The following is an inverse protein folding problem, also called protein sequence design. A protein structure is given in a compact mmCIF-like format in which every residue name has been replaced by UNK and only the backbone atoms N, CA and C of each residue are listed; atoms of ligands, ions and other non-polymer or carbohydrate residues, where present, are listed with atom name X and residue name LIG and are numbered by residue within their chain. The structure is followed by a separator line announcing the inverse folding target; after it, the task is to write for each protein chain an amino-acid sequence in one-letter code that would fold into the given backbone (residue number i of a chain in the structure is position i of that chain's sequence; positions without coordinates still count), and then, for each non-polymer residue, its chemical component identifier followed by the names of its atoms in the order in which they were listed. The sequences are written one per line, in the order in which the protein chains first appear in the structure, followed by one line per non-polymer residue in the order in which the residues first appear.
data_IF_225802037906
#
_entry.id   IF_225802037906
#
_cell.length_a   1.000
_cell.length_b   1.000
_cell.length_c   1.000
_cell.angle_alpha   90.00
_cell.angle_beta   90.00
_cell.angle_gamma   90.00
#
_symmetry.space_group_name_H-M   'P 1'
#
loop_
_entity.id
_entity.type
_entity.pdbx_description
1 polymer ?
#
# COMPACT_ATOMS: atom_id res chain seq x y z
N UNK A 1 27.64 9.44 11.31
CA UNK A 1 27.36 8.27 11.38
C UNK A 1 27.80 8.09 9.53
N UNK A 2 28.09 7.46 8.44
CA UNK A 2 28.04 6.90 7.38
C UNK A 2 26.21 6.41 7.06
N UNK A 3 26.21 6.58 5.22
CA UNK A 3 24.73 5.93 5.16
C UNK A 3 24.48 4.47 5.09
N UNK A 4 26.26 4.12 4.97
CA UNK A 4 26.14 2.16 5.37
C UNK A 4 26.09 1.85 6.39
N UNK A 5 26.45 2.60 7.78
CA UNK A 5 26.79 1.83 9.07
C UNK A 5 25.27 2.60 9.53
N UNK A 6 24.58 3.65 9.08
CA UNK A 6 22.79 4.15 9.39
C UNK A 6 22.34 2.51 9.66
N UNK A 7 22.06 2.41 7.92
CA UNK A 7 21.37 1.24 7.20
C UNK A 7 21.62 -0.27 7.99
N UNK A 8 22.89 -0.64 8.05
CA UNK A 8 23.16 -1.50 9.32
C UNK A 8 22.80 -1.78 10.35
N UNK A 9 22.77 -0.39 10.91
CA UNK A 9 22.33 0.10 12.73
C UNK A 9 20.54 -0.01 12.08
N UNK A 10 20.12 0.07 11.56
CA UNK A 10 18.68 0.39 11.62
C UNK A 10 18.35 -0.48 11.16
N UNK A 11 18.11 -1.62 10.10
CA UNK A 11 17.72 -2.79 9.99
C UNK A 11 18.45 -4.03 11.21
N UNK A 12 19.32 -3.83 11.80
CA UNK A 12 20.15 -5.20 13.05
C UNK A 12 18.84 -5.48 14.11
N UNK A 13 17.55 -4.98 13.86
CA UNK A 13 16.56 -5.06 15.08
C UNK A 13 15.52 -5.74 14.01
N UNK A 14 15.60 -5.71 12.60
CA UNK A 14 14.09 -6.29 11.92
C UNK A 14 14.14 -7.49 11.26
N UNK A 15 13.43 -8.90 11.83
CA UNK A 15 13.14 -10.03 11.82
C UNK A 15 13.22 -9.92 9.46
N UNK A 16 14.02 -10.91 9.41
CA UNK A 16 13.60 -11.26 7.62
C UNK A 16 14.73 -10.34 6.85
N UNK A 17 15.43 -9.28 7.54
CA UNK A 17 16.00 -8.52 6.81
C UNK A 17 17.47 -8.80 6.07
N UNK A 18 18.08 -9.52 6.54
CA UNK A 18 19.15 -10.40 6.10
C UNK A 18 18.93 -10.41 4.48
N UNK A 19 18.55 -10.70 3.88
CA UNK A 19 17.79 -11.05 2.22
C UNK A 19 18.25 -9.74 1.65
N UNK A 20 17.93 -8.35 2.04
CA UNK A 20 17.49 -7.59 1.35
C UNK A 20 18.98 -6.36 0.86
N UNK A 21 19.52 -6.62 -0.05
CA UNK A 21 20.66 -5.93 -0.22
C UNK A 21 21.00 -4.84 0.12
N UNK A 22 22.44 -4.36 0.57
CA UNK A 22 22.98 -3.13 1.03
C UNK A 22 22.23 -2.10 0.56
N UNK A 23 22.52 -1.85 -0.75
CA UNK A 23 22.33 -0.69 -1.50
C UNK A 23 20.37 0.11 -1.10
N UNK A 24 19.44 -0.89 -1.31
CA UNK A 24 18.20 -0.98 -1.14
C UNK A 24 17.82 -0.61 0.29
N UNK A 25 18.60 -1.20 1.26
CA UNK A 25 19.06 -0.60 2.99
C UNK A 25 18.97 0.80 2.76
N UNK A 26 20.37 1.20 2.41
CA UNK A 26 20.66 2.75 2.22
C UNK A 26 19.20 3.59 1.49
N UNK A 27 19.08 3.18 0.84
CA UNK A 27 17.74 3.70 0.25
C UNK A 27 16.42 4.13 0.86
N UNK A 28 16.18 3.04 1.19
CA UNK A 28 14.84 2.96 2.26
C UNK A 28 15.27 3.77 3.58
N UNK A 29 16.69 3.75 3.99
CA UNK A 29 17.09 4.72 4.98
C UNK A 29 16.68 6.01 5.01
N UNK A 30 17.53 6.68 3.60
CA UNK A 30 17.86 8.12 3.11
C UNK A 30 16.07 8.84 3.04
N UNK A 31 15.36 7.54 2.62
CA UNK A 31 13.83 7.90 2.47
C UNK A 31 13.03 8.20 3.59
N UNK A 32 13.34 7.57 4.49
CA UNK A 32 12.51 7.57 6.07
C UNK A 32 13.64 8.38 6.83
N UNK A 33 14.30 9.39 6.74
CA UNK A 33 15.25 9.96 7.29
C UNK A 33 14.71 11.19 7.07
N UNK A 34 14.36 11.60 5.53
CA UNK A 34 14.01 12.55 4.93
C UNK A 34 12.76 12.91 5.79
N UNK A 35 11.55 11.79 5.98
CA UNK A 35 10.36 11.82 6.35
C UNK A 35 10.20 12.08 7.92
N UNK A 36 11.18 11.48 8.39
CA UNK A 36 11.46 12.03 9.76
C UNK A 36 11.91 13.78 10.56
N UNK A 37 12.57 13.93 9.63
CA UNK A 37 12.78 15.41 9.33
C UNK A 37 11.74 16.07 9.28
N UNK A 38 10.90 16.15 7.88
CA UNK A 38 9.72 16.65 8.16
C UNK A 38 8.48 16.40 9.17
N UNK A 39 8.62 15.41 9.76
CA UNK A 39 7.94 15.07 10.64
C UNK A 39 8.40 15.72 12.53
N UNK A 40 9.62 15.69 12.26
CA UNK A 40 9.84 16.72 13.34
C UNK A 40 9.53 18.07 13.20
N UNK A 41 9.93 18.61 12.13
CA UNK A 41 10.14 19.71 12.29
C UNK A 41 8.36 20.30 12.44
N UNK A 42 7.13 19.61 12.02
CA UNK A 42 6.16 19.84 11.68
C UNK A 42 5.14 19.92 13.27
N UNK A 43 6.17 18.37 14.03
CA UNK A 43 5.78 18.29 15.28
C UNK A 43 6.32 19.64 16.21
N UNK A 44 7.23 19.78 16.33
CA UNK A 44 8.15 21.17 16.91
C UNK A 44 7.36 22.49 16.52
N UNK A 45 6.88 22.17 15.23
CA UNK A 45 6.07 23.39 15.25
C UNK A 45 4.92 24.00 15.51
N UNK A 46 4.32 22.79 15.73
CA UNK A 46 2.92 22.35 16.40
C UNK A 46 3.10 22.85 18.22
N UNK A 47 4.02 21.98 18.55
CA UNK A 47 4.39 22.34 19.93
C UNK A 47 4.51 23.98 20.51
N UNK A 48 4.76 24.83 19.55
CA UNK A 48 5.23 25.81 19.56
C UNK A 48 4.29 26.24 19.71
N UNK A 49 3.48 26.65 18.79
CA UNK A 49 2.03 26.92 18.53
C UNK A 49 1.10 26.68 19.61
N UNK A 50 1.34 25.63 20.30
CA UNK A 50 0.50 25.38 21.20
C UNK A 50 0.90 26.06 22.38
N UNK A 51 2.48 25.72 22.85
CA UNK A 51 2.72 26.37 24.19
C UNK A 51 2.17 28.08 23.82
N UNK A 52 2.61 28.79 22.78
CA UNK A 52 2.33 30.35 22.90
C UNK A 52 0.31 30.42 23.09
N UNK A 53 -0.17 29.36 22.50
CA UNK A 53 -1.58 29.31 22.45
C UNK A 53 -2.58 29.40 23.79
N UNK A 54 -1.77 28.66 24.73
CA UNK A 54 -2.20 27.88 25.86
C UNK A 54 -1.84 29.30 27.25
N UNK A 55 -0.56 29.38 27.12
CA UNK A 55 -0.48 30.21 28.08
C UNK A 55 -0.29 31.81 27.62
N UNK A 56 -0.71 32.23 26.74
CA UNK A 56 -0.81 33.41 26.20
C UNK A 56 0.72 34.51 26.15
N UNK A 57 1.34 33.49 26.21
CA UNK A 57 2.95 33.91 25.95
C UNK A 57 3.67 33.71 27.53
N UNK A 58 3.18 33.75 28.89
CA UNK A 58 3.17 34.05 30.33
C UNK A 58 3.82 32.89 30.81
N UNK A 59 4.17 31.41 30.07
CA UNK A 59 4.57 30.40 30.04
C UNK A 59 6.45 30.49 29.31
N UNK A 60 6.27 31.54 28.22
CA UNK A 60 7.77 31.69 28.10
C UNK A 60 8.15 32.96 28.72
N UNK A 61 7.22 34.03 29.60
CA UNK A 61 7.69 35.31 29.98
C UNK A 61 8.12 34.77 31.19
N UNK A 62 7.90 33.66 32.50
CA UNK A 62 7.97 33.40 33.67
C UNK A 62 9.40 32.24 33.28
N UNK A 63 9.58 31.77 32.09
CA UNK A 63 10.72 30.95 31.70
C UNK A 63 12.22 31.83 31.44
N UNK A 64 11.23 33.11 30.66
CA UNK A 64 12.69 34.46 30.66
C UNK A 64 13.33 34.75 32.14
N UNK A 65 11.87 34.91 32.71
CA UNK A 65 12.35 35.60 34.16
C UNK A 65 13.08 34.65 35.03
N UNK A 66 13.06 33.07 34.65
CA UNK A 66 13.54 32.18 35.58
C UNK A 66 15.31 32.14 34.94
N UNK A 67 15.24 32.20 33.89
CA UNK A 67 17.08 32.36 33.19
C UNK A 67 17.36 33.32 33.37
N UNK A 68 16.31 34.66 33.56
CA UNK A 68 17.56 35.62 33.89
C UNK A 68 17.69 36.04 35.21
N UNK A 69 17.31 35.28 36.17
CA UNK A 69 17.39 34.86 37.80
C UNK A 69 18.73 33.98 38.23
N UNK A 70 18.63 33.13 37.11
CA UNK A 70 19.99 32.60 37.17
C UNK A 70 21.01 32.66 36.40
N UNK A 71 20.61 33.91 35.53
CA UNK A 71 21.86 34.43 34.63
C UNK A 71 22.67 35.89 35.71
N UNK A 72 21.70 35.89 36.68
CA UNK A 72 21.97 37.19 37.76
C UNK A 72 23.49 36.77 38.47
N UNK A 73 24.89 37.28 38.39
CA UNK A 73 25.74 36.74 39.03
C UNK A 73 26.75 36.84 38.39
N UNK A 74 28.15 36.00 38.55
CA UNK A 74 29.33 36.39 38.09
C UNK A 74 29.67 35.80 36.75
N UNK A 75 30.51 37.21 35.88
CA UNK A 75 30.64 36.53 34.49
C UNK A 75 31.82 35.91 34.12
N UNK A 76 31.85 35.35 34.99
CA UNK A 76 32.76 34.07 34.80
C UNK A 76 32.56 33.03 33.91
N UNK A 77 33.27 32.38 32.89
CA UNK A 77 32.77 31.50 32.19
C UNK A 77 32.43 30.12 32.53
N UNK A 78 32.81 29.77 33.72
CA UNK A 78 32.06 28.41 33.94
C UNK A 78 30.33 28.96 34.68
N UNK A 79 30.03 30.27 34.74
CA UNK A 79 28.78 30.64 35.56
C UNK A 79 28.21 30.21 33.80
N UNK A 80 28.62 31.23 33.01
CA UNK A 80 27.72 30.93 31.47
C UNK A 80 27.40 29.37 31.08
N UNK A 81 28.12 28.90 31.70
CA UNK A 81 28.03 27.06 31.12
C UNK A 81 27.08 26.62 31.95
N UNK A 82 26.82 27.08 33.20
CA UNK A 82 26.18 26.59 34.25
C UNK A 82 24.57 27.22 33.75
N UNK A 83 24.22 28.35 33.72
CA UNK A 83 23.53 29.02 32.29
C UNK A 83 22.50 28.32 31.61
N UNK A 84 23.68 27.91 30.62
CA UNK A 84 23.41 27.49 29.67
C UNK A 84 22.88 25.90 29.91
N UNK A 85 23.30 25.04 30.68
CA UNK A 85 23.45 24.06 30.87
C UNK A 85 21.58 23.59 31.42
N UNK A 86 21.29 24.89 32.02
CA UNK A 86 19.65 24.71 32.89
C UNK A 86 18.76 24.98 31.83
N UNK A 87 19.13 26.34 30.31
CA UNK A 87 18.23 26.43 29.87
C UNK A 87 18.12 25.48 28.84
N UNK A 88 19.35 24.34 28.59
CA UNK A 88 18.70 23.53 27.83
C UNK A 88 18.08 22.53 27.96
N UNK A 89 18.05 21.98 30.07
CA UNK A 89 17.14 21.30 30.28
C UNK A 89 15.87 21.99 30.60
N UNK A 90 15.35 23.09 30.83
CA UNK A 90 13.91 23.33 30.48
C UNK A 90 13.75 23.51 28.98
N UNK A 91 14.40 23.36 28.14
CA UNK A 91 13.84 23.04 26.46
C UNK A 91 14.14 21.47 26.15
N UNK A 92 14.55 20.82 26.58
CA UNK A 92 14.60 19.25 26.47
C UNK A 92 13.32 18.81 25.81
N UNK A 93 12.10 19.17 26.79
CA UNK A 93 11.07 18.24 26.90
C UNK A 93 10.82 18.46 25.24
N UNK A 94 10.55 19.66 24.46
CA UNK A 94 10.15 20.02 23.62
C UNK A 94 10.64 19.61 22.52
N UNK A 95 11.91 18.92 22.81
CA UNK A 95 12.73 18.15 21.81
C UNK A 95 12.34 17.21 21.48
N UNK A 96 12.27 16.07 22.91
CA UNK A 96 12.39 14.86 22.81
C UNK A 96 10.72 14.53 22.36
N UNK A 97 9.40 15.09 22.71
CA UNK A 97 8.37 14.61 21.78
C UNK A 97 8.50 14.49 20.41
N UNK A 98 8.88 15.55 19.93
CA UNK A 98 9.15 15.40 18.31
C UNK A 98 10.04 14.15 17.82
N UNK A 99 11.35 13.95 18.30
CA UNK A 99 12.21 13.02 18.38
C UNK A 99 11.45 11.17 18.82
N UNK A 100 10.59 11.03 19.67
CA UNK A 100 9.95 10.06 20.30
C UNK A 100 8.77 9.69 19.06
N UNK A 101 8.00 10.78 18.57
CA UNK A 101 6.99 10.62 17.25
C UNK A 101 7.89 10.49 16.45
N UNK A 102 8.96 10.77 15.70
CA UNK A 102 9.75 10.35 14.44
C UNK A 102 10.40 9.02 14.98
N UNK A 103 10.70 8.53 15.89
CA UNK A 103 11.35 7.23 16.09
C UNK A 103 10.06 6.13 15.94
N UNK A 104 9.19 6.21 16.28
CA UNK A 104 7.65 5.64 16.50
C UNK A 104 7.59 5.45 14.75
N UNK A 105 7.45 6.24 14.05
CA UNK A 105 7.02 6.55 12.90
C UNK A 105 8.23 5.52 12.28
N UNK A 106 9.49 5.95 12.71
CA UNK A 106 10.65 5.34 12.05
C UNK A 106 10.92 3.67 12.07
N UNK A 107 9.76 3.25 13.01
CA UNK A 107 10.00 1.79 13.61
C UNK A 107 9.08 0.88 12.70
N UNK A 108 8.04 2.19 12.82
CA UNK A 108 6.61 1.03 12.06
C UNK A 108 7.01 1.20 10.16
N UNK A 109 7.30 1.91 9.36
CA UNK A 109 7.94 2.73 8.38
C UNK A 109 8.87 1.49 7.55
N UNK A 110 9.94 1.28 8.66
CA UNK A 110 10.99 0.13 8.14
C UNK A 110 10.60 -1.34 8.35
N UNK A 111 10.01 -1.33 9.14
CA UNK A 111 9.32 -2.68 9.42
C UNK A 111 8.05 -2.88 7.63
N UNK A 112 7.50 -2.07 7.66
CA UNK A 112 6.68 -2.06 6.65
C UNK A 112 7.24 -2.04 5.33
N UNK A 113 8.37 -0.71 4.63
CA UNK A 113 8.91 -1.09 3.93
C UNK A 113 10.06 -1.92 3.42
N UNK A 114 10.51 -3.15 4.52
CA UNK A 114 11.34 -4.40 4.69
C UNK A 114 10.13 -5.33 4.34
N UNK A 115 9.15 -5.42 5.13
CA UNK A 115 8.47 -6.52 4.27
C UNK A 115 7.29 -6.29 2.73
N UNK A 116 7.64 -5.18 2.86
CA UNK A 116 7.50 -4.97 1.09
C UNK A 116 8.47 -5.46 0.42
N UNK A 117 9.56 -5.14 0.89
CA UNK A 117 10.55 -5.93 -0.20
C UNK A 117 11.33 -6.78 0.10
N UNK A 118 10.86 -7.75 0.87
CA UNK A 118 10.99 -9.32 1.12
C UNK A 118 9.65 -10.18 0.25
N UNK A 119 8.73 -9.66 0.65
CA UNK A 119 7.74 -9.61 -0.15
C UNK A 119 7.77 -9.83 -2.14
N UNK A 120 8.50 -8.23 -2.37
CA UNK A 120 8.88 -8.23 -3.60
C UNK A 120 9.92 -9.06 -4.28
N UNK A 121 11.27 -9.35 -3.53
CA UNK A 121 12.59 -9.99 -3.60
C UNK A 121 11.65 -11.05 -3.42
N UNK A 122 10.86 -11.96 -2.66
CA UNK A 122 10.21 -13.43 -2.75
C UNK A 122 9.70 -14.22 -4.04
N UNK A 123 8.72 -12.50 -4.68
CA UNK A 123 8.08 -12.53 -5.88
C UNK A 123 9.07 -12.42 -6.89
N UNK A 124 10.19 -11.66 -6.65
CA UNK A 124 11.58 -11.86 -7.76
C UNK A 124 11.72 -12.99 -7.75
N UNK A 125 12.25 -14.03 -6.86
CA UNK A 125 12.77 -14.90 -6.51
C UNK A 125 12.47 -16.08 -6.91
N UNK A 126 11.11 -16.09 -6.89
CA UNK A 126 9.89 -17.30 -7.45
C UNK A 126 9.92 -16.55 -9.37
N UNK A 127 10.06 -14.95 -9.50
CA UNK A 127 9.84 -15.10 -10.83
C UNK A 127 11.09 -15.65 -11.69
N UNK A 128 12.66 -15.73 -10.95
CA UNK A 128 14.11 -15.83 -11.11
C UNK A 128 13.70 -17.72 -11.55
N UNK A 129 13.15 -18.38 -10.28
CA UNK A 129 13.01 -19.58 -10.27
C UNK A 129 12.11 -20.05 -11.78
N UNK A 130 11.02 -19.02 -12.00
CA UNK A 130 10.66 -19.39 -13.31
C UNK A 130 11.03 -19.27 -14.70
N UNK A 131 12.71 -18.27 -14.54
CA UNK A 131 12.88 -17.85 -15.76
C UNK A 131 14.04 -18.54 -16.38
N UNK A 132 14.43 -19.80 -15.59
CA UNK A 132 15.57 -20.64 -15.81
C UNK A 132 14.70 -21.48 -17.51
N UNK A 133 15.14 -21.76 -18.35
CA UNK A 133 14.30 -22.07 -19.55
C UNK A 133 13.35 -23.15 -19.46
N UNK A 134 12.11 -23.27 -19.69
CA UNK A 134 11.01 -23.97 -19.93
C UNK A 134 11.04 -25.24 -20.51
N UNK A 135 11.76 -26.08 -19.83
CA UNK A 135 11.73 -27.59 -20.12
C UNK A 135 11.57 -28.61 -19.13
N UNK A 136 10.40 -28.26 -18.51
CA UNK A 136 9.57 -28.88 -17.66
C UNK A 136 7.79 -28.34 -17.89
N UNK A 137 7.35 -29.26 -18.13
CA UNK A 137 5.60 -28.49 -18.32
C UNK A 137 5.95 -28.49 -17.07
N UNK A 138 5.18 -27.82 -15.76
CA UNK A 138 4.69 -27.89 -15.03
C UNK A 138 3.03 -27.25 -15.19
N UNK A 139 2.11 -28.65 -15.27
CA UNK A 139 0.88 -28.85 -15.53
C UNK A 139 0.24 -27.98 -14.27
N UNK A 140 0.42 -26.91 -13.77
CA UNK A 140 -0.50 -25.99 -13.21
C UNK A 140 -1.85 -25.89 -13.45
N UNK A 141 -2.59 -26.94 -12.86
CA UNK A 141 -4.22 -26.16 -12.73
C UNK A 141 -4.88 -24.92 -13.00
N UNK A 142 -4.77 -24.76 -14.30
CA UNK A 142 -5.87 -23.25 -14.51
C UNK A 142 -7.54 -23.36 -14.04
N UNK A 143 -7.88 -22.10 -13.42
CA UNK A 143 -9.02 -21.76 -13.01
C UNK A 143 -9.90 -21.52 -14.86
N UNK A 144 -10.75 -22.21 -14.60
CA UNK A 144 -12.09 -22.27 -16.03
C UNK A 144 -12.76 -21.46 -15.93
N UNK A 145 -12.93 -20.46 -16.80
CA UNK A 145 -14.34 -19.68 -17.09
C UNK A 145 -14.70 -19.73 -17.84
N UNK A 146 -16.21 -20.21 -18.02
CA UNK A 146 -17.25 -19.83 -19.03
C UNK A 146 -17.92 -18.50 -19.23
N UNK A 147 -18.23 -18.03 -18.01
CA UNK A 147 -18.46 -16.31 -17.81
C UNK A 147 -17.26 -15.04 -17.89
N UNK A 148 -16.81 -14.35 -18.81
CA UNK A 148 -15.57 -13.45 -18.82
C UNK A 148 -16.14 -12.36 -17.73
N UNK A 149 -16.88 -11.44 -17.87
CA UNK A 149 -17.38 -10.97 -16.30
C UNK A 149 -17.63 -11.03 -14.91
N UNK A 150 -17.61 -12.55 -14.61
CA UNK A 150 -17.07 -13.14 -13.35
C UNK A 150 -15.42 -13.79 -13.48
N UNK A 151 -15.02 -13.57 -14.45
CA UNK A 151 -13.23 -14.10 -14.78
C UNK A 151 -12.87 -12.37 -14.57
N UNK A 152 -13.66 -11.35 -14.90
CA UNK A 152 -13.05 -10.39 -14.46
C UNK A 152 -12.85 -9.82 -12.93
N UNK A 153 -14.53 -9.92 -12.55
CA UNK A 153 -14.33 -9.51 -11.25
C UNK A 153 -13.39 -10.82 -10.39
N UNK A 154 -13.04 -11.65 -10.97
CA UNK A 154 -11.96 -12.79 -9.70
C UNK A 154 -10.22 -12.19 -10.09
N UNK A 155 -10.19 -11.34 -11.71
CA UNK A 155 -9.12 -10.37 -11.50
C UNK A 155 -8.71 -9.52 -11.38
N UNK A 156 -10.10 -8.65 -10.40
CA UNK A 156 -10.55 -7.42 -9.48
C UNK A 156 -9.91 -8.04 -8.46
N UNK A 157 -10.60 -8.94 -7.66
CA UNK A 157 -9.79 -9.20 -6.31
C UNK A 157 -8.24 -10.06 -6.65
N UNK A 158 -8.41 -10.73 -7.20
CA UNK A 158 -6.99 -11.40 -7.18
C UNK A 158 -5.59 -10.65 -7.22
N UNK A 159 -6.10 -9.50 -8.53
CA UNK A 159 -5.03 -8.88 -8.71
C UNK A 159 -4.84 -7.77 -8.10
N UNK A 160 -5.99 -6.37 -7.79
CA UNK A 160 -5.65 -5.65 -7.68
C UNK A 160 -6.41 -5.23 -5.84
N UNK A 161 -7.03 -6.10 -5.12
CA UNK A 161 -7.04 -5.61 -4.19
C UNK A 161 -5.70 -6.89 -3.28
N UNK A 162 -5.97 -8.22 -3.63
CA UNK A 162 -5.03 -9.05 -3.04
C UNK A 162 -3.47 -8.82 -3.50
N UNK A 163 -3.43 -8.48 -4.88
CA UNK A 163 -1.89 -8.14 -5.20
C UNK A 163 -1.33 -9.62 -5.46
N UNK A 164 -2.23 -10.92 -5.65
CA UNK A 164 -1.50 -12.07 -5.82
C UNK A 164 -1.55 -12.51 -7.31
N UNK A 165 -2.04 -12.06 -8.38
CA UNK A 165 -2.25 -12.15 -9.80
C UNK A 165 -1.26 -10.96 -10.04
N UNK A 166 0.58 -11.40 -10.57
CA UNK A 166 0.81 -10.43 -10.81
C UNK A 166 1.85 -10.92 -12.19
N UNK A 167 2.07 -9.80 -12.78
CA UNK A 167 2.46 -8.36 -13.03
C UNK A 167 1.03 -7.36 -12.64
N UNK A 168 0.64 -6.94 -12.39
CA UNK A 168 -0.65 -5.93 -12.10
C UNK A 168 -0.65 -5.26 -13.47
N UNK A 169 -1.89 -5.54 -14.16
CA UNK A 169 -2.13 -4.43 -15.31
C UNK A 169 -2.62 -3.29 -15.16
N UNK A 170 -1.61 -2.20 -16.04
CA UNK A 170 -1.97 -0.56 -16.11
C UNK A 170 -2.23 -0.04 -17.32
N UNK A 171 -3.53 0.44 -18.09
CA UNK A 171 -3.59 0.49 -19.22
C UNK A 171 -2.70 1.86 -19.55
N UNK A 172 -1.92 2.62 -18.73
CA UNK A 172 -1.39 3.83 -19.15
C UNK A 172 0.19 3.30 -19.64
N UNK A 173 0.81 2.29 -18.33
CA UNK A 173 1.71 1.36 -18.82
C UNK A 173 1.78 1.03 -19.72
N UNK A 174 0.75 -0.03 -20.23
CA UNK A 174 0.36 -0.32 -21.64
C UNK A 174 0.53 0.16 -22.81
N UNK A 175 -0.57 1.33 -22.99
CA UNK A 175 -0.22 1.77 -24.49
C UNK A 175 1.09 2.51 -24.57
N UNK A 176 1.86 3.19 -23.18
CA UNK A 176 2.93 3.35 -23.39
C UNK A 176 4.19 2.26 -24.21
N UNK A 177 3.58 0.95 -24.11
CA UNK A 177 4.68 -0.07 -24.75
C UNK A 177 3.63 -0.77 -26.26
N UNK A 178 2.65 -0.34 -26.20
CA UNK A 178 2.02 -1.06 -26.96
C UNK A 178 2.19 -0.03 -28.56
N UNK A 179 2.22 -0.79 -29.73
CA UNK A 179 3.11 -0.56 -30.97
C UNK A 179 1.80 0.69 -32.05
N UNK A 180 0.70 0.22 -31.02
CA UNK A 180 -0.69 0.98 -31.56
C UNK A 180 -0.90 2.33 -31.11
N UNK A 181 -1.61 3.60 -30.81
CA UNK A 181 -1.53 4.50 -29.96
C UNK A 181 -3.17 3.76 -29.64
N UNK A 182 -3.09 3.81 -27.88
CA UNK A 182 -4.39 3.12 -27.35
C UNK A 182 -4.88 4.68 -26.63
N UNK A 183 -6.08 4.56 -26.70
CA UNK A 183 -7.15 6.09 -25.95
C UNK A 183 -7.36 5.93 -24.65
N UNK A 184 -6.36 6.44 -23.92
CA UNK A 184 -6.51 6.20 -22.09
C UNK A 184 -7.63 6.79 -21.79
N UNK A 185 -8.61 7.68 -22.56
CA UNK A 185 -9.40 8.48 -22.24
C UNK A 185 -10.60 7.90 -22.97
N UNK A 186 -10.81 6.37 -23.32
CA UNK A 186 -11.72 5.69 -24.27
C UNK A 186 -13.09 6.08 -22.91
N UNK A 187 -14.16 6.07 -23.28
CA UNK A 187 -15.88 5.55 -23.11
C UNK A 187 -16.16 4.70 -23.76
N UNK A 188 -15.27 3.50 -24.54
CA UNK A 188 -15.80 2.13 -24.66
C UNK A 188 -14.62 1.17 -24.46
N UNK A 189 -15.23 0.00 -25.12
CA UNK A 189 -13.71 -1.05 -25.03
C UNK A 189 -12.68 -1.10 -25.57
N UNK A 190 -11.97 -0.95 -24.73
CA UNK A 190 -10.35 -1.21 -25.71
C UNK A 190 -9.77 -2.76 -25.76
N UNK A 191 -9.95 -2.64 -27.11
CA UNK A 191 -10.17 -4.13 -27.55
C UNK A 191 -8.57 -5.56 -26.90
N UNK A 192 -7.90 -4.34 -27.46
CA UNK A 192 -6.29 -5.06 -27.11
C UNK A 192 -6.02 -5.09 -25.59
N UNK A 193 -6.84 -4.64 -24.47
CA UNK A 193 -7.10 -4.51 -23.05
C UNK A 193 -7.65 -6.10 -22.61
N UNK A 194 -9.26 -5.93 -23.58
CA UNK A 194 -9.94 -6.92 -23.37
C UNK A 194 -9.74 -8.46 -23.74
N UNK A 195 -9.13 -8.19 -24.30
CA UNK A 195 -8.27 -9.42 -25.29
C UNK A 195 -7.23 -10.10 -24.37
N UNK A 196 -6.40 -9.23 -23.54
CA UNK A 196 -5.50 -9.44 -22.83
C UNK A 196 -6.52 -9.82 -21.33
N UNK A 197 -6.98 -9.81 -20.46
CA UNK A 197 -7.83 -9.96 -19.89
C UNK A 197 -8.48 -11.37 -19.81
N UNK A 198 -8.73 -11.54 -20.97
CA UNK A 198 -9.85 -12.70 -21.87
C UNK A 198 -8.82 -13.84 -21.44
N UNK A 199 -7.41 -13.90 -22.26
CA UNK A 199 -6.34 -14.79 -22.38
C UNK A 199 -5.13 -14.90 -20.90
N UNK A 200 -5.45 -14.01 -20.23
CA UNK A 200 -4.99 -14.07 -18.86
C UNK A 200 -5.02 -15.24 -18.17
N UNK A 201 -4.37 -16.23 -18.12
CA UNK A 201 -4.55 -17.51 -17.49
C UNK A 201 -4.37 -17.33 -15.37
N UNK A 202 -5.70 -17.93 -14.58
CA UNK A 202 -5.57 -17.15 -13.45
C UNK A 202 -5.20 -19.10 -12.55
N UNK A 203 -4.19 -19.34 -11.77
CA UNK A 203 -4.02 -20.60 -11.41
C UNK A 203 -4.65 -20.40 -10.16
N UNK A 204 -5.27 -21.69 -10.17
CA UNK A 204 -6.40 -22.37 -9.47
C UNK A 204 -6.01 -22.18 -7.76
N UNK A 205 -4.82 -22.32 -7.60
CA UNK A 205 -4.21 -22.22 -6.20
C UNK A 205 -4.18 -20.50 -5.38
N UNK A 206 -4.58 -19.77 -6.39
CA UNK A 206 -5.12 -18.64 -6.24
C UNK A 206 -6.56 -18.46 -5.41
N UNK A 207 -7.20 -19.68 -5.84
CA UNK A 207 -8.79 -19.67 -5.51
C UNK A 207 -9.22 -19.53 -3.94
N UNK A 208 -8.26 -20.40 -3.34
CA UNK A 208 -8.96 -20.26 -1.78
C UNK A 208 -9.03 -19.21 -1.29
N UNK A 209 -8.03 -17.72 -2.12
CA UNK A 209 -8.03 -16.19 -1.25
C UNK A 209 -9.17 -15.47 -1.62
N UNK A 210 -10.29 -15.98 -2.41
CA UNK A 210 -11.12 -15.19 -3.04
C UNK A 210 -12.22 -15.45 -2.00
N UNK A 211 -12.42 -14.72 -0.54
CA UNK A 211 -13.48 -14.94 0.05
C UNK A 211 -14.96 -14.15 -0.29
N UNK A 212 -14.46 -12.87 -0.97
CA UNK A 212 -15.90 -11.88 -1.04
C UNK A 212 -15.29 -11.29 -2.51
N UNK A 213 -16.74 -10.94 -3.32
CA UNK A 213 -16.76 -10.59 -4.44
C UNK A 213 -17.21 -8.98 -4.72
N UNK A 214 -16.51 -7.90 -4.55
CA UNK A 214 -17.51 -6.85 -4.95
C UNK A 214 -17.25 -6.31 -6.54
N UNK A 215 -18.07 -6.26 -7.20
CA UNK A 215 -18.74 -5.57 -8.40
C UNK A 215 -19.16 -3.94 -8.33
N UNK A 216 -17.98 -3.82 -8.53
CA UNK A 216 -18.66 -1.63 -8.71
C UNK A 216 -17.66 -0.98 -10.17
N UNK A 217 -18.73 0.31 -10.14
CA UNK A 217 -18.33 0.76 -11.34
C UNK A 217 -16.66 1.28 -11.41
N UNK A 218 -16.19 1.69 -10.53
CA UNK A 218 -14.97 2.76 -10.28
C UNK A 218 -14.14 1.22 -10.14
N UNK A 219 -14.30 -0.06 -9.88
CA UNK A 219 -13.23 -1.06 -9.60
C UNK A 219 -11.47 -0.99 -10.87
N UNK A 220 -10.77 -1.32 -10.73
CA UNK A 220 -9.54 -1.12 -11.75
C UNK A 220 -9.32 -2.09 -12.87
N UNK A 221 -10.40 -3.53 -12.82
CA UNK A 221 -10.56 -3.89 -14.10
C UNK A 221 -11.12 -3.49 -15.04
N UNK A 222 -11.76 -2.60 -14.47
CA UNK A 222 -13.32 -2.06 -15.73
C UNK A 222 -12.25 -0.89 -16.05
N UNK A 223 -12.18 -0.14 -15.24
CA UNK A 223 -11.35 0.87 -15.37
C UNK A 223 -10.13 1.16 -16.58
N UNK A 224 -9.84 -0.26 -16.59
CA UNK A 224 -8.36 0.01 -17.44
C UNK A 224 -9.25 -0.53 -18.70
N UNK A 225 -10.32 -1.52 -19.03
CA UNK A 225 -10.73 -1.89 -20.16
C UNK A 225 -11.79 -0.80 -20.90
N UNK A 226 -12.63 0.06 -20.41
CA UNK A 226 -13.16 1.64 -20.27
C UNK A 226 -12.71 2.22 -19.62
N UNK A 227 -11.78 3.08 -19.75
CA UNK A 227 -11.26 4.63 -18.71
C UNK A 227 -12.05 5.60 -18.31
N UNK A 228 -13.30 5.82 -19.62
CA UNK A 228 -14.29 6.19 -18.94
C UNK A 228 -15.77 5.76 -18.32
N UNK A 229 -15.78 4.30 -18.04
CA UNK A 229 -16.87 3.82 -18.16
C UNK A 229 -17.79 5.00 -17.13
N UNK A 230 -18.62 5.16 -16.68
CA UNK A 230 -19.62 5.51 -16.10
C UNK A 230 -20.54 4.42 -14.99
N UNK A 231 -20.70 3.01 -15.99
CA UNK A 231 -21.40 2.09 -14.81
C UNK A 231 -22.89 1.59 -15.06
N UNK A 232 -22.99 2.75 -16.48
CA UNK A 232 -25.00 2.54 -16.61
C UNK A 232 -24.92 1.93 -17.87
N UNK A 233 -24.56 1.56 -18.66
CA UNK A 233 -24.48 0.36 -19.62
C UNK A 233 -25.01 -1.25 -19.72
N UNK A 234 -24.51 -1.37 -18.18
CA UNK A 234 -24.74 -2.63 -18.16
C UNK A 234 -23.13 -3.80 -18.12
N UNK A 235 -22.69 -3.47 -19.28
CA UNK A 235 -21.08 -3.62 -19.90
C UNK A 235 -20.61 -4.89 -19.59
N UNK A 236 -20.62 -4.57 -17.87
CA UNK A 236 -19.97 -5.99 -17.44
C UNK A 236 -21.06 -6.35 -15.98
N UNK A 237 -22.27 -6.20 -16.56
CA UNK A 237 -23.19 -7.20 -15.94
C UNK A 237 -22.81 -8.51 -15.91
N UNK A 238 -22.98 -9.53 -14.58
CA UNK A 238 -22.98 -11.06 -14.39
C UNK A 238 -24.32 -11.43 -14.56
N UNK A 239 -24.73 -11.87 -15.46
CA UNK A 239 -26.37 -11.82 -15.57
C UNK A 239 -26.54 -13.56 -15.93
N UNK A 240 -24.97 -14.22 -15.67
CA UNK A 240 -25.09 -15.79 -16.37
C UNK A 240 -23.74 -16.69 -15.34
N UNK A 241 -23.73 -17.16 -14.80
CA UNK A 241 -22.74 -17.97 -13.94
C UNK A 241 -23.20 -19.58 -13.82
N UNK A 242 -21.91 -19.95 -13.71
CA UNK A 242 -22.78 -21.83 -13.28
C UNK A 242 -21.76 -22.29 -11.96
N UNK A 243 -22.64 -23.35 -11.49
CA UNK A 243 -22.29 -23.88 -10.20
C UNK A 243 -20.77 -24.59 -10.43
N UNK A 244 -20.35 -25.10 -11.32
CA UNK A 244 -18.99 -25.05 -11.49
C UNK A 244 -18.30 -24.43 -11.20
N UNK A 245 -18.46 -23.00 -12.05
CA UNK A 245 -17.53 -21.70 -11.98
C UNK A 245 -17.62 -21.35 -10.42
N UNK A 246 -18.64 -21.28 -9.71
CA UNK A 246 -18.26 -21.09 -8.12
C UNK A 246 -18.08 -22.07 -7.44
N UNK A 247 -17.87 -23.29 -7.80
CA UNK A 247 -17.38 -24.48 -6.62
C UNK A 247 -15.63 -24.50 -6.76
N UNK A 248 -15.20 -23.65 -7.64
CA UNK A 248 -13.49 -23.62 -7.84
C UNK A 248 -13.23 -22.81 -7.39
N UNK A 249 -14.17 -21.67 -6.44
CA UNK A 249 -13.41 -21.07 -4.99
C UNK A 249 -13.95 -21.17 -3.76
N UNK A 250 -13.39 -22.60 -2.90
CA UNK A 250 -14.04 -22.77 -1.70
C UNK A 250 -14.24 -22.15 -0.52
N UNK A 251 -13.59 -20.76 -0.30
CA UNK A 251 -13.32 -19.89 0.27
C UNK A 251 -14.53 -18.68 0.20
N UNK A 252 -15.01 -18.63 -1.30
CA UNK A 252 -16.44 -17.66 -1.25
C UNK A 252 -17.38 -17.51 -0.83
N UNK A 253 -17.59 -16.37 0.21
CA UNK A 253 -18.80 -16.15 1.21
C UNK A 253 -20.19 -15.71 0.74
N UNK A 254 -19.43 -14.46 0.00
CA UNK A 254 -20.45 -13.14 -0.06
C UNK A 254 -20.17 -12.86 -1.46
N UNK A 255 -20.70 -12.03 -2.15
CA UNK A 255 -20.77 -11.51 -3.70
C UNK A 255 -21.67 -10.58 -3.59
N UNK A 256 -20.90 -8.86 -3.90
CA UNK A 256 -21.94 -7.73 -4.76
C UNK A 256 -21.59 -8.16 -6.34
N UNK A 257 -22.74 -8.09 -6.91
CA UNK A 257 -22.33 -8.13 -8.65
C UNK A 257 -23.70 -7.42 -8.98
N UNK A 258 -23.24 -6.75 -10.31
CA UNK A 258 -24.01 -5.88 -11.09
C UNK A 258 -24.76 -6.98 -11.58
N UNK A 259 -25.97 -6.54 -11.98
CA UNK A 259 -26.76 -8.14 -12.99
C UNK A 259 -27.81 -7.17 -13.27
N UNK A 260 -28.30 -7.01 -14.39
CA UNK A 260 -29.43 -6.92 -15.16
C UNK A 260 -30.81 -7.81 -14.93
N UNK A 261 -30.08 -9.10 -14.70
CA UNK A 261 -31.02 -10.40 -14.57
C UNK A 261 -30.42 -11.15 -12.94
N UNK A 262 -30.48 -10.16 -11.90
CA UNK A 262 -30.30 -10.85 -10.70
C UNK A 262 -30.38 -11.60 -10.05
N UNK A 263 -32.25 -12.31 -10.70
CA UNK A 263 -32.33 -13.02 -9.99
C UNK A 263 -32.33 -14.39 -10.67
N UNK A 264 -32.14 -14.55 -11.86
CA UNK A 264 -31.57 -15.75 -12.23
C UNK A 264 -30.32 -16.74 -11.37
N UNK A 265 -29.26 -15.06 -11.26
CA UNK A 265 -28.04 -15.68 -10.95
C UNK A 265 -28.18 -15.99 -9.69
N UNK A 266 -28.89 -15.14 -8.88
CA UNK A 266 -28.79 -15.41 -7.58
C UNK A 266 -29.06 -17.10 -7.12
N UNK A 267 -30.16 -17.59 -7.87
CA UNK A 267 -30.27 -19.07 -7.55
C UNK A 267 -29.10 -19.66 -7.53
N UNK A 268 -28.09 -19.72 -8.30
CA UNK A 268 -27.04 -20.44 -8.50
C UNK A 268 -26.08 -19.82 -7.17
N UNK A 269 -26.05 -18.88 -6.34
CA UNK A 269 -25.25 -18.25 -6.17
C UNK A 269 -25.36 -19.25 -4.08
N UNK A 270 -27.56 -18.68 -4.07
CA UNK A 270 -27.82 -19.73 -3.29
C UNK A 270 -27.56 -21.35 -2.97
N UNK A 271 -27.61 -21.69 -3.62
CA UNK A 271 -27.37 -23.08 -4.36
C UNK A 271 -25.68 -23.72 -4.05
N UNK A 272 -24.63 -22.80 -4.20
CA UNK A 272 -23.09 -22.94 -4.15
C UNK A 272 -23.25 -22.37 -2.09
N UNK A 273 -24.42 -22.09 -1.76
CA UNK A 273 -23.83 -21.70 -0.34
C UNK A 273 -23.43 -20.04 0.07
N UNK A 274 -23.27 -19.28 -1.11
CA UNK A 274 -22.54 -17.69 -1.08
C UNK A 274 -23.65 -17.18 -1.19
N UNK A 275 -23.62 -16.01 -0.01
CA UNK A 275 -24.64 -14.73 0.15
C UNK A 275 -24.42 -13.59 -1.30
N UNK A 276 -25.45 -13.68 -1.79
CA UNK A 276 -25.11 -12.83 -3.12
C UNK A 276 -26.35 -11.01 -3.03
N UNK A 277 -26.13 -10.30 -3.36
CA UNK A 277 -26.48 -9.26 -3.38
C UNK A 277 -26.27 -8.27 -4.34
N UNK A 278 -27.61 -7.41 -4.79
CA UNK A 278 -27.10 -6.46 -5.79
C UNK A 278 -26.47 -5.38 -5.95
N UNK A 279 -26.09 -4.73 -6.64
CA UNK A 279 -25.17 -3.67 -6.45
C UNK A 279 -26.15 -2.44 -6.65
#
# INVERSE_FOLDING_TARGET
MTKEERAKKWFSNIPDAESIHLEMKMEICSKIAKKMMIIISGVFVLELVFLLMLGGGDILTKTADFMNNISEGSHTRNHYLGVALVGSFVCLPAIIIPVIVASIYKNKSLKSEASKLVISMKNSDIKELHLTPISEKSTEDMLHFDNLNFKLAIIQVLMYDLKLLNPEFDIYDFADRYKEEIDTDSDTVIEPVMKFFKNLQVPKRLAPYVEIIYMDGGNDVYMNIIPQWDGEDGSFDLNEITLTELQQFPNLKEATIMSSNFDKVKDVFEVANIKAELL
#
